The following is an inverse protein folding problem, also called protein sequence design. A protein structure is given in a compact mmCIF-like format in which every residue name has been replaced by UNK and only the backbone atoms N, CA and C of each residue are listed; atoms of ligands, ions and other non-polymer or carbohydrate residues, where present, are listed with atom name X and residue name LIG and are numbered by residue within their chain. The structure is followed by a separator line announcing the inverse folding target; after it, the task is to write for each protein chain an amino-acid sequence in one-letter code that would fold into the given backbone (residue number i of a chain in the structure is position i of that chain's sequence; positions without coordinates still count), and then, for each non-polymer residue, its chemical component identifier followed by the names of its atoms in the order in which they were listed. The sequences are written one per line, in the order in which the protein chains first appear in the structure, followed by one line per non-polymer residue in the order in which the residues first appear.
data_IF_249068773721
#
_entry.id   IF_249068773721
#
_cell.length_a   1.000
_cell.length_b   1.000
_cell.length_c   1.000
_cell.angle_alpha   90.00
_cell.angle_beta   90.00
_cell.angle_gamma   90.00
#
_symmetry.space_group_name_H-M   'P 1'
#
loop_
_entity.id
_entity.type
_entity.pdbx_description
1 polymer ?
#
# COMPACT_ATOMS: atom_id res chain seq x y z
N UNK A 1 -5.14 20.60 -2.51
CA UNK A 1 -4.36 19.55 -1.88
C UNK A 1 -4.99 17.98 -2.64
N UNK A 2 -4.32 17.70 -3.36
CA UNK A 2 -5.18 16.13 -4.12
C UNK A 2 -4.35 15.41 -3.33
N UNK A 3 -4.40 14.44 -2.43
CA UNK A 3 -3.81 13.32 -1.87
C UNK A 3 -4.46 11.89 -3.13
N UNK A 4 -3.54 11.30 -3.30
CA UNK A 4 -3.60 10.27 -4.15
C UNK A 4 -4.02 8.74 -3.81
N UNK A 5 -4.29 8.54 -3.38
CA UNK A 5 -4.76 6.62 -2.71
C UNK A 5 -5.50 5.70 -3.82
N UNK A 6 -4.75 5.12 -3.54
CA UNK A 6 -5.07 3.42 -4.04
C UNK A 6 -5.30 3.37 -6.03
N UNK A 7 -5.31 2.50 -6.65
CA UNK A 7 -5.44 2.44 -7.58
C UNK A 7 -6.70 2.87 -8.08
N UNK A 8 -7.74 2.69 -7.11
CA UNK A 8 -9.29 2.79 -7.65
C UNK A 8 -9.43 4.24 -7.51
N UNK A 9 -9.24 5.32 -6.53
CA UNK A 9 -9.17 6.20 -6.71
C UNK A 9 -8.66 7.94 -7.60
N UNK A 10 -7.79 7.01 -8.24
CA UNK A 10 -6.81 7.83 -9.28
C UNK A 10 -7.99 7.90 -10.56
N UNK A 11 -8.64 6.43 -10.80
CA UNK A 11 -10.05 6.48 -11.62
C UNK A 11 -11.06 7.64 -11.79
N UNK A 12 -11.61 7.63 -10.12
CA UNK A 12 -12.69 8.28 -10.47
C UNK A 12 -12.45 10.23 -10.37
N UNK A 13 -11.59 10.43 -10.69
CA UNK A 13 -11.29 11.87 -10.81
C UNK A 13 -11.34 12.26 -12.03
N UNK A 14 -10.45 11.22 -12.94
CA UNK A 14 -10.50 11.37 -14.44
C UNK A 14 -11.49 10.74 -15.25
N UNK A 15 -13.02 10.73 -14.79
CA UNK A 15 -13.86 10.07 -15.84
C UNK A 15 -14.92 11.76 -15.96
N UNK A 16 -14.58 12.22 -15.23
CA UNK A 16 -14.96 13.95 -15.33
C UNK A 16 -14.50 14.78 -16.46
N UNK A 17 -13.77 14.18 -16.86
CA UNK A 17 -13.09 15.39 -17.81
C UNK A 17 -12.74 14.22 -19.23
N UNK A 18 -13.87 14.49 -20.33
CA UNK A 18 -13.75 14.01 -21.75
C UNK A 18 -13.49 15.01 -22.21
N UNK A 19 -13.15 15.26 -23.27
CA UNK A 19 -12.70 16.24 -23.90
C UNK A 19 -11.80 17.20 -23.53
N UNK A 20 -10.84 17.61 -23.44
CA UNK A 20 -9.81 18.05 -24.34
C UNK A 20 -8.13 18.10 -24.15
N UNK A 21 -8.04 17.59 -25.52
CA UNK A 21 -6.43 18.45 -25.64
C UNK A 21 -5.27 17.57 -25.02
N UNK A 22 -3.99 17.59 -26.02
CA UNK A 22 -2.78 17.10 -25.60
C UNK A 22 -2.18 17.56 -25.01
N UNK A 23 -2.37 18.61 -24.81
CA UNK A 23 -1.50 19.93 -23.64
C UNK A 23 -1.68 19.49 -22.21
N UNK A 24 -3.11 19.41 -21.79
CA UNK A 24 -3.27 18.79 -20.60
C UNK A 24 -2.49 17.54 -19.86
N UNK A 25 -2.32 16.78 -20.67
CA UNK A 25 -1.87 15.54 -20.17
C UNK A 25 0.05 16.04 -19.70
N UNK A 26 0.23 16.45 -21.20
CA UNK A 26 1.59 17.24 -20.42
C UNK A 26 1.86 17.81 -18.91
N UNK A 27 1.07 18.41 -18.75
CA UNK A 27 0.97 19.45 -17.62
C UNK A 27 0.91 18.63 -16.39
N UNK A 28 -0.26 17.80 -16.39
CA UNK A 28 -0.58 16.78 -15.41
C UNK A 28 0.46 16.12 -15.30
N UNK A 29 1.17 15.20 -15.91
CA UNK A 29 2.54 14.29 -15.79
C UNK A 29 3.62 15.52 -15.23
N UNK A 30 3.83 16.68 -15.52
CA UNK A 30 4.96 17.37 -15.16
C UNK A 30 4.47 17.57 -13.90
N UNK A 31 3.39 17.66 -13.11
CA UNK A 31 2.81 17.99 -11.51
C UNK A 31 3.61 16.62 -10.99
N UNK A 32 2.96 15.83 -11.84
CA UNK A 32 3.12 14.07 -11.00
C UNK A 32 4.74 14.12 -10.92
N UNK A 33 6.06 14.46 -12.05
CA UNK A 33 6.94 14.12 -11.88
C UNK A 33 7.48 15.32 -10.60
N UNK A 34 7.12 16.51 -10.60
CA UNK A 34 7.63 17.46 -9.93
C UNK A 34 7.20 17.10 -8.63
N UNK A 35 5.99 16.39 -8.20
CA UNK A 35 5.54 15.98 -6.69
C UNK A 35 6.64 15.06 -6.56
N UNK A 36 6.58 13.61 -6.99
CA UNK A 36 7.54 12.54 -7.33
C UNK A 36 9.28 13.33 -7.12
N UNK A 37 9.71 14.03 -7.68
CA UNK A 37 10.86 14.65 -7.37
C UNK A 37 11.30 15.30 -6.03
N UNK A 38 10.50 16.17 -5.91
CA UNK A 38 10.14 16.74 -4.13
C UNK A 38 9.81 15.51 -2.93
N UNK A 39 9.71 14.34 -2.94
CA UNK A 39 9.83 13.23 -2.62
C UNK A 39 11.34 12.87 -2.03
N UNK A 40 11.37 12.70 -3.01
CA UNK A 40 12.89 11.75 -3.30
C UNK A 40 14.37 13.13 -3.00
N UNK A 41 13.97 14.48 -2.68
CA UNK A 41 15.37 14.85 -2.19
C UNK A 41 15.34 14.78 -1.27
N UNK A 42 16.89 14.59 -1.15
CA UNK A 42 17.37 14.38 0.29
C UNK A 42 17.28 13.27 1.04
N UNK A 43 17.03 12.18 0.02
CA UNK A 43 16.83 10.65 0.61
C UNK A 43 18.07 10.47 1.10
N UNK A 44 19.00 10.15 1.90
CA UNK A 44 20.12 8.80 2.21
C UNK A 44 20.32 7.46 1.53
N UNK A 45 20.91 7.10 0.89
CA UNK A 45 20.98 5.87 0.38
C UNK A 45 20.63 4.67 1.62
N UNK A 46 19.95 3.35 0.94
CA UNK A 46 18.91 2.40 2.36
C UNK A 46 20.22 1.59 2.63
N UNK A 47 21.11 1.54 1.90
CA UNK A 47 22.52 0.61 2.64
C UNK A 47 23.40 1.35 3.93
N UNK A 48 22.75 2.79 4.00
CA UNK A 48 23.61 3.72 5.27
C UNK A 48 22.48 3.02 6.60
N UNK A 49 21.24 2.91 6.14
CA UNK A 49 20.10 2.67 7.26
C UNK A 49 20.60 1.56 8.16
N UNK A 50 21.83 0.80 7.87
CA UNK A 50 22.45 -0.15 8.78
C UNK A 50 23.11 0.32 9.83
N UNK A 51 23.78 1.41 9.76
CA UNK A 51 24.38 2.47 10.43
C UNK A 51 23.52 2.42 11.90
N UNK A 52 22.02 2.98 11.47
CA UNK A 52 21.01 3.42 12.57
C UNK A 52 20.63 2.02 12.75
N UNK A 53 20.17 1.17 12.40
CA UNK A 53 19.94 -0.13 12.70
C UNK A 53 20.40 -1.62 12.41
N UNK A 54 21.26 -1.75 13.04
CA UNK A 54 22.52 -2.73 12.79
C UNK A 54 21.72 -4.45 12.35
N UNK A 55 20.52 -4.53 12.36
CA UNK A 55 19.52 -5.39 12.47
C UNK A 55 18.27 -5.24 10.98
N UNK A 56 18.44 -4.24 10.55
CA UNK A 56 17.79 -3.80 9.18
C UNK A 56 18.05 -4.84 7.88
N UNK A 57 17.31 -5.39 7.62
CA UNK A 57 16.91 -6.13 6.29
C UNK A 57 16.18 -5.45 4.80
N UNK A 58 16.85 -4.73 3.97
CA UNK A 58 16.37 -4.12 3.09
C UNK A 58 15.52 -4.87 2.41
N UNK A 59 15.80 -6.62 1.86
CA UNK A 59 15.29 -7.48 1.07
C UNK A 59 14.08 -7.86 1.81
N UNK A 60 14.31 -8.40 3.24
CA UNK A 60 13.20 -8.28 3.60
C UNK A 60 11.75 -7.98 4.02
N UNK A 61 12.29 -6.53 3.96
CA UNK A 61 11.32 -5.11 3.69
C UNK A 61 10.77 -5.09 2.84
N UNK A 62 11.12 -5.52 1.78
CA UNK A 62 10.88 -5.24 -0.37
C UNK A 62 10.02 -6.86 -0.10
N UNK A 63 10.04 -7.46 0.40
CA UNK A 63 9.67 -8.96 0.42
C UNK A 63 7.88 -8.68 1.03
N UNK A 64 8.13 -7.52 2.40
CA UNK A 64 7.18 -7.65 2.94
C UNK A 64 6.01 -6.69 2.41
N UNK A 65 6.53 -5.91 1.46
CA UNK A 65 5.66 -4.88 1.03
C UNK A 65 5.48 -5.52 0.02
N UNK A 66 5.75 -6.61 -1.50
CA UNK A 66 5.40 -7.19 -2.44
C UNK A 66 4.12 -8.06 -1.87
N UNK A 67 4.59 -8.75 -0.48
CA UNK A 67 3.49 -9.70 -0.09
C UNK A 67 2.21 -8.66 0.73
N UNK A 68 2.54 -7.59 1.09
CA UNK A 68 1.24 -6.41 2.27
C UNK A 68 0.80 -6.21 0.10
N UNK A 69 1.33 -5.59 -0.53
CA UNK A 69 0.47 -5.27 -1.85
C UNK A 69 -0.57 -6.33 -2.47
N UNK A 70 -0.55 -7.64 -1.88
CA UNK A 70 -1.28 -8.75 -2.92
C UNK A 70 -2.04 -8.79 -2.02
N UNK A 71 -2.17 -8.40 -0.57
CA UNK A 71 -2.65 -8.74 0.37
C UNK A 71 -4.07 -7.16 0.56
N UNK A 72 -3.24 -6.26 -0.14
CA UNK A 72 -4.77 -5.42 -0.06
C UNK A 72 -5.29 -4.90 -1.45
N UNK A 73 -4.82 -5.73 -2.06
CA UNK A 73 -5.08 -6.04 -3.71
C UNK A 73 -6.73 -7.09 -3.27
N UNK A 74 -6.48 -7.85 -2.79
CA UNK A 74 -7.30 -9.08 -2.75
C UNK A 74 -8.35 -8.56 -1.52
N UNK A 75 -7.90 -8.04 -0.45
CA UNK A 75 -9.11 -7.91 0.50
C UNK A 75 -9.79 -6.61 0.13
N UNK A 76 -9.42 -5.65 -0.85
CA UNK A 76 -9.79 -4.81 -1.66
C UNK A 76 -11.36 -5.30 -2.37
N UNK A 77 -10.86 -6.21 -2.98
CA UNK A 77 -12.11 -6.78 -4.03
C UNK A 77 -12.91 -7.71 -3.42
N UNK A 78 -12.41 -8.43 -2.18
CA UNK A 78 -13.12 -9.15 -0.84
C UNK A 78 -14.32 -7.89 0.23
N UNK A 79 -13.79 -6.56 0.03
CA UNK A 79 -14.35 -5.46 0.69
C UNK A 79 -14.13 -5.72 1.60
N UNK A 80 -13.20 -6.59 2.20
CA UNK A 80 -12.47 -6.49 3.55
C UNK A 80 -11.00 -6.17 3.64
N UNK A 81 -10.84 -5.26 4.28
CA UNK A 81 -9.72 -4.32 4.74
C UNK A 81 -9.29 -4.47 5.85
N UNK A 82 -10.07 -4.95 6.66
CA UNK A 82 -9.59 -5.13 8.59
C UNK A 82 -8.53 -5.45 8.99
N UNK A 83 -8.40 -6.59 8.69
CA UNK A 83 -6.90 -7.46 8.53
C UNK A 83 -5.72 -6.27 8.05
N UNK A 84 -5.55 -5.54 6.94
CA UNK A 84 -4.54 -4.66 6.84
C UNK A 84 -4.31 -3.47 7.65
N UNK A 85 -5.30 -3.20 8.94
CA UNK A 85 -5.18 -1.75 9.86
C UNK A 85 -3.87 -1.88 10.29
N UNK A 86 -3.22 -3.08 10.79
CA UNK A 86 -1.82 -2.93 11.28
C UNK A 86 -0.43 -2.18 10.60
N UNK A 87 -0.75 -2.52 9.44
CA UNK A 87 0.34 -2.26 8.36
C UNK A 87 -0.07 -0.53 7.65
N UNK A 88 -0.78 0.17 8.12
CA UNK A 88 -1.05 1.44 8.37
C UNK A 88 -1.26 2.20 9.15
N UNK A 89 -0.47 3.96 8.82
CA UNK A 89 -1.09 4.55 10.04
C UNK A 89 -2.69 4.77 9.56
N UNK A 90 -3.12 5.60 10.53
CA UNK A 90 -4.76 5.24 10.88
C UNK A 90 -5.50 6.93 9.75
N UNK A 91 -4.58 7.64 9.50
CA UNK A 91 -5.03 8.48 8.23
C UNK A 91 -5.51 7.98 7.23
N UNK A 92 -4.23 6.85 6.62
CA UNK A 92 -4.68 6.20 5.25
C UNK A 92 -5.19 4.89 5.08
N UNK A 93 -5.76 4.15 6.66
CA UNK A 93 -6.79 2.95 6.66
C UNK A 93 -7.87 3.60 6.43
N UNK A 94 -7.85 4.87 7.03
CA UNK A 94 -9.38 5.41 7.13
C UNK A 94 -9.98 5.97 5.83
N UNK A 95 -8.77 6.43 5.19
CA UNK A 95 -9.43 7.06 3.93
C UNK A 95 -9.27 5.70 2.68
N UNK A 96 -8.64 4.66 2.75
CA UNK A 96 -9.06 3.52 2.36
C UNK A 96 -10.52 2.90 2.37
N UNK A 97 -10.94 2.95 3.89
CA UNK A 97 -12.20 2.54 4.12
C UNK A 97 -13.16 3.73 3.42
N UNK A 98 -12.93 4.88 3.78
CA UNK A 98 -13.91 6.06 3.06
C UNK A 98 -14.11 5.52 1.65
N UNK A 99 -13.09 5.00 1.05
CA UNK A 99 -12.95 4.75 -0.09
C UNK A 99 -13.95 3.57 -0.48
N UNK A 100 -13.59 2.27 0.11
CA UNK A 100 -14.11 1.29 -0.67
C UNK A 100 -15.98 1.22 -0.09
N UNK A 101 -15.75 2.35 0.98
CA UNK A 101 -17.94 2.37 1.24
C UNK A 101 -18.57 2.81 0.33
N UNK A 102 -17.51 4.31 -0.33
CA UNK A 102 -18.33 4.32 -1.48
C UNK A 102 -18.57 3.14 -2.69
N UNK A 103 -17.96 2.11 -3.05
CA UNK A 103 -18.10 1.19 -3.93
C UNK A 103 -19.14 0.48 -3.28
N UNK A 104 -19.35 0.35 -2.02
CA UNK A 104 -20.34 -0.50 -1.33
C UNK A 104 -21.84 0.35 -1.88
N UNK A 105 -21.63 1.45 -1.53
CA UNK A 105 -22.92 2.68 -1.64
C UNK A 105 -23.52 2.22 -3.25
N UNK A 106 -22.81 2.51 -4.25
CA UNK A 106 -23.55 2.08 -5.44
C UNK A 106 -23.86 0.68 -5.89
N UNK A 107 -23.21 -0.21 -5.11
CA UNK A 107 -23.82 -1.93 -5.62
C UNK A 107 -22.36 -2.72 -6.33
N UNK A 108 -21.44 -1.76 -6.11
CA UNK A 108 -20.20 -2.30 -7.33
C UNK A 108 -18.71 -2.32 -6.29
N UNK A 109 -18.18 -3.79 -7.10
CA UNK A 109 -17.11 -4.24 -6.76
C UNK A 109 -15.93 -3.83 -7.43
N UNK A 110 -14.87 -3.18 -7.28
CA UNK A 110 -13.95 -2.95 -7.65
C UNK A 110 -13.02 -4.21 -7.45
N UNK A 111 -12.82 -5.04 -8.64
CA UNK A 111 -12.03 -6.43 -9.29
C UNK A 111 -10.51 -5.98 -9.30
N UNK A 112 -9.74 -6.57 -8.39
CA UNK A 112 -8.03 -6.92 -9.23
C UNK A 112 -8.09 -8.16 -9.32
N UNK A 113 -7.39 -8.45 -10.03
CA UNK A 113 -7.16 -10.06 -10.41
C UNK A 113 -5.62 -10.19 -11.37
N UNK A 114 -4.46 -11.47 -11.04
CA UNK A 114 -3.75 -11.61 -11.89
C UNK A 114 -2.78 -10.48 -11.37
N UNK A 115 -2.57 -10.09 -10.23
CA UNK A 115 -1.92 -9.62 -9.72
C UNK A 115 -0.39 -10.18 -9.82
N UNK A 116 0.47 -9.33 -10.17
CA UNK A 116 2.24 -9.81 -9.85
C UNK A 116 2.74 -8.51 -9.38
N UNK A 117 3.47 -8.20 -8.14
CA UNK A 117 4.60 -7.49 -8.39
C UNK A 117 5.54 -8.10 -9.28
N UNK A 118 6.07 -6.80 -9.87
CA UNK A 118 7.37 -7.44 -10.70
C UNK A 118 8.59 -6.97 -10.15
N UNK A 119 8.58 -6.05 -8.88
CA UNK A 119 9.82 -5.14 -8.69
C UNK A 119 9.30 -4.52 -7.35
N UNK A 120 10.25 -4.20 -6.34
CA UNK A 120 10.07 -3.96 -5.24
C UNK A 120 11.69 -2.78 -4.86
N UNK A 121 11.76 -1.68 -4.83
CA UNK A 121 13.62 -1.17 -4.97
C UNK A 121 13.28 -0.33 -3.78
N UNK A 122 13.85 -0.16 -2.92
CA UNK A 122 14.17 0.86 -1.73
C UNK A 122 14.96 2.13 -2.37
N UNK A 123 14.39 3.25 -2.31
CA UNK A 123 14.63 4.56 -3.05
C UNK A 123 15.48 5.11 -2.23
N UNK A 124 15.44 5.31 -0.98
CA UNK A 124 16.37 5.82 0.34
C UNK A 124 15.54 6.04 1.34
N UNK A 125 16.07 6.76 2.33
CA UNK A 125 15.68 7.02 3.79
C UNK A 125 15.93 8.03 4.22
N UNK A 126 15.18 8.68 5.24
CA UNK A 126 15.26 10.01 5.65
C UNK A 126 14.58 9.85 7.24
N UNK A 127 15.09 10.82 7.93
CA UNK A 127 14.79 11.55 9.09
C UNK A 127 13.61 12.62 9.53
N UNK A 128 12.75 12.38 9.61
CA UNK A 128 12.20 14.11 9.81
C UNK A 128 10.80 13.92 11.21
N UNK A 129 10.98 14.99 11.91
CA UNK A 129 9.69 15.12 12.60
C UNK A 129 9.66 13.72 13.65
N UNK A 130 10.61 13.18 13.88
CA UNK A 130 10.67 12.07 15.31
C UNK A 130 10.44 10.62 14.50
N UNK A 131 10.53 10.62 13.36
CA UNK A 131 10.11 9.48 12.58
C UNK A 131 11.40 9.43 12.10
N UNK A 132 11.51 7.93 11.22
CA UNK A 132 12.34 7.47 10.10
C UNK A 132 11.06 7.05 8.88
N UNK A 133 11.47 7.54 7.77
CA UNK A 133 10.75 7.14 6.14
C UNK A 133 11.72 6.13 5.40
N UNK A 134 11.32 5.20 5.31
CA UNK A 134 11.60 4.75 3.83
C UNK A 134 10.85 4.91 2.92
N UNK A 135 11.31 5.57 1.55
CA UNK A 135 10.82 5.46 0.15
C UNK A 135 10.98 3.94 -0.45
N UNK A 136 9.95 3.21 -0.75
CA UNK A 136 10.03 2.40 -1.93
C UNK A 136 9.11 2.59 -3.54
N UNK A 137 9.71 2.22 -4.33
CA UNK A 137 9.41 2.06 -5.47
C UNK A 137 8.63 0.59 -5.58
N UNK A 138 7.47 0.67 -6.18
CA UNK A 138 6.76 -0.77 -6.50
C UNK A 138 6.36 -0.91 -7.63
N UNK A 139 6.87 -1.61 -8.90
CA UNK A 139 6.37 -2.29 -9.74
C UNK A 139 5.15 -3.16 -9.96
N UNK A 140 4.36 -3.01 -10.85
CA UNK A 140 3.49 -4.35 -10.59
C UNK A 140 2.47 -4.23 -12.09
N UNK A 141 2.17 -5.28 -12.49
CA UNK A 141 0.72 -5.57 -13.25
C UNK A 141 -0.33 -6.16 -12.68
N UNK A 142 -1.66 -5.79 -13.06
CA UNK A 142 -2.76 -6.42 -12.79
C UNK A 142 -3.33 -5.96 -13.84
N UNK A 143 -4.96 -6.54 -13.77
CA UNK A 143 -6.46 -6.56 -14.11
C UNK A 143 -7.10 -5.93 -13.41
N UNK A 144 -7.84 -5.20 -13.66
CA UNK A 144 -8.51 -4.02 -12.82
C UNK A 144 -9.51 -3.84 -13.52
N UNK A 145 -10.77 -3.46 -13.69
CA UNK A 145 -11.94 -3.31 -13.62
C UNK A 145 -12.90 -3.37 -12.25
N UNK A 146 -14.51 -2.68 -13.22
CA UNK A 146 -15.54 -2.24 -11.82
C UNK A 146 -16.27 -3.10 -12.08
N UNK A 147 -16.80 -4.21 -11.43
CA UNK A 147 -18.62 -4.55 -12.16
C UNK A 147 -19.69 -4.18 -10.83
N UNK A 148 -20.80 -4.27 -11.35
CA UNK A 148 -22.08 -4.55 -10.98
C UNK A 148 -22.41 -5.23 -9.63
N UNK A 149 -22.81 -4.97 -8.54
CA UNK A 149 -22.74 -6.89 -7.70
C UNK A 149 -23.92 -7.38 -8.37
N UNK A 150 -25.28 -6.49 -8.47
CA UNK A 150 -26.52 -7.29 -8.71
C UNK A 150 -26.33 -7.85 -10.39
N UNK A 151 -25.90 -7.15 -11.42
CA UNK A 151 -25.71 -7.95 -12.97
C UNK A 151 -24.70 -8.35 -12.95
N UNK A 152 -23.45 -8.60 -12.20
CA UNK A 152 -22.03 -8.50 -12.78
C UNK A 152 -21.54 -8.74 -13.78
N UNK A 153 -22.03 -7.02 -14.46
CA UNK A 153 -21.93 -6.60 -15.74
C UNK A 153 -20.59 -5.69 -15.30
N UNK A 154 -19.52 -5.32 -16.02
CA UNK A 154 -18.22 -4.47 -16.43
C UNK A 154 -18.89 -2.71 -16.37
N UNK A 155 -18.61 -2.01 -15.20
CA UNK A 155 -19.24 -0.93 -15.39
C UNK A 155 -18.07 0.34 -16.05
N UNK A 156 -17.06 -0.55 -15.27
CA UNK A 156 -15.85 0.20 -15.71
C UNK A 156 -14.82 -0.50 -15.75
N UNK A 157 -13.64 -0.34 -16.98
CA UNK A 157 -12.01 -0.80 -17.14
C UNK A 157 -12.37 -1.85 -18.08
N UNK A 158 -11.81 -3.11 -17.91
CA UNK A 158 -11.85 -4.12 -18.97
C UNK A 158 -10.98 -5.62 -18.19
N UNK A 159 -11.61 -6.48 -18.61
CA UNK A 159 -11.19 -7.88 -18.10
C UNK A 159 -10.05 -8.22 -18.40
N UNK A 160 -9.82 -8.04 -19.64
CA UNK A 160 -8.91 -8.44 -20.91
C UNK A 160 -7.48 -7.35 -20.56
N UNK A 161 -7.68 -5.88 -20.69
CA UNK A 161 -6.36 -5.19 -20.21
C UNK A 161 -5.79 -5.54 -19.32
N UNK A 162 -4.26 -5.39 -19.13
CA UNK A 162 -3.37 -5.42 -18.36
C UNK A 162 -3.00 -3.68 -17.57
N UNK A 163 -2.53 -3.67 -16.80
CA UNK A 163 -2.09 -2.13 -16.42
C UNK A 163 -0.58 -2.75 -15.41
N UNK A 164 0.06 -1.70 -16.05
CA UNK A 164 1.42 -1.66 -15.24
C UNK A 164 1.39 -0.31 -14.47
N UNK A 165 1.62 -0.69 -13.30
CA UNK A 165 1.50 0.37 -12.49
C UNK A 165 3.16 0.46 -11.96
N UNK A 166 3.36 1.44 -11.82
CA UNK A 166 4.42 1.74 -10.30
C UNK A 166 3.90 2.97 -9.51
N UNK A 167 4.04 2.32 -8.41
CA UNK A 167 3.95 3.37 -7.22
C UNK A 167 4.75 3.91 -6.35
N UNK A 168 5.17 4.85 -5.88
CA UNK A 168 5.44 4.75 -4.27
C UNK A 168 5.06 5.09 -3.24
N UNK A 169 5.81 3.92 -2.17
CA UNK A 169 5.18 4.08 -0.87
C UNK A 169 5.95 4.50 0.17
N UNK A 170 5.26 5.71 0.93
CA UNK A 170 6.12 5.91 2.17
C UNK A 170 5.49 5.15 3.76
N UNK A 171 6.79 4.83 4.08
CA UNK A 171 7.11 3.78 5.36
C UNK A 171 7.16 4.58 5.83
N UNK A 172 7.24 4.25 7.23
CA UNK A 172 7.57 5.21 8.70
C UNK A 172 7.29 4.37 9.87
N UNK A 173 8.44 4.40 10.75
CA UNK A 173 8.30 4.19 12.36
C UNK A 173 9.27 5.10 13.20
N UNK A 174 8.56 5.22 14.32
CA UNK A 174 9.23 5.93 15.18
C UNK A 174 11.07 5.88 15.17
N UNK A 175 11.60 7.23 15.67
CA UNK A 175 13.25 7.49 15.59
C UNK A 175 14.10 6.22 16.34
N UNK A 176 14.98 5.65 16.28
CA UNK A 176 15.71 4.76 17.71
C UNK A 176 14.89 3.53 17.52
N UNK A 177 13.88 3.26 16.92
CA UNK A 177 13.53 2.23 16.61
C UNK A 177 14.72 0.88 15.85
N UNK A 178 14.54 -0.28 16.94
CA UNK A 178 15.61 -1.19 15.66
C UNK A 178 14.56 -2.26 16.00
N UNK A 179 15.10 -3.15 14.31
CA UNK A 179 14.73 -4.32 14.44
C UNK A 179 15.29 -5.36 15.30
N UNK A 180 14.50 -6.31 15.69
CA UNK A 180 14.79 -7.13 16.45
C UNK A 180 15.79 -8.47 15.84
N UNK A 181 16.41 -8.86 15.98
CA UNK A 181 17.36 -9.87 15.66
C UNK A 181 17.10 -11.05 15.23
N UNK A 182 16.05 -11.41 16.49
CA UNK A 182 15.23 -12.62 16.15
C UNK A 182 14.13 -12.39 15.18
N UNK A 183 14.09 -11.54 13.83
CA UNK A 183 12.76 -11.28 13.14
C UNK A 183 12.36 -12.22 12.20
N UNK A 184 14.13 -13.05 11.83
CA UNK A 184 13.79 -14.43 10.94
C UNK A 184 13.23 -15.51 11.55
N UNK A 185 12.97 -15.81 12.46
CA UNK A 185 12.23 -16.63 12.96
C UNK A 185 10.68 -16.43 13.74
N UNK A 186 9.74 -17.53 13.32
CA UNK A 186 8.53 -17.47 13.42
C UNK A 186 8.33 -17.52 14.79
N UNK A 187 8.02 -16.15 15.49
CA UNK A 187 7.97 -15.76 16.69
C UNK A 187 6.46 -16.24 17.18
N UNK A 188 5.86 -16.82 17.61
CA UNK A 188 4.90 -17.66 18.25
C UNK A 188 4.52 -16.67 19.21
N UNK A 189 3.42 -15.66 19.47
CA UNK A 189 3.22 -14.13 20.06
C UNK A 189 2.16 -15.15 20.94
N UNK A 190 1.77 -14.70 22.25
CA UNK A 190 0.28 -14.71 23.01
C UNK A 190 -0.33 -13.38 22.90
N UNK A 191 -1.63 -14.05 22.76
CA UNK A 191 -2.56 -12.79 22.61
C UNK A 191 -2.52 -12.16 23.39
N UNK A 192 -2.81 -10.67 23.35
CA UNK A 192 -3.16 -10.08 24.85
C UNK A 192 -4.35 -10.36 25.39
N UNK A 193 -5.72 -10.32 24.76
CA UNK A 193 -6.48 -10.51 25.33
C UNK A 193 -7.17 -12.05 25.89
N UNK A 194 -6.46 -13.20 25.38
CA UNK A 194 -6.48 -14.53 25.86
C UNK A 194 -5.84 -15.24 26.23
N UNK A 195 -4.25 -15.07 26.01
CA UNK A 195 -3.39 -16.01 26.24
C UNK A 195 -3.17 -16.94 24.79
N UNK A 196 -4.42 -17.25 24.11
CA UNK A 196 -3.43 -18.27 22.95
C UNK A 196 -2.00 -17.69 22.08
N UNK A 197 -1.80 -18.68 22.13
CA UNK A 197 -0.60 -19.18 20.75
C UNK A 197 -0.99 -18.61 19.63
N UNK A 198 -0.25 -17.61 18.72
CA UNK A 198 -0.41 -16.96 16.90
C UNK A 198 0.64 -16.82 16.49
N UNK A 199 0.54 -17.59 15.30
CA UNK A 199 1.06 -17.05 14.24
C UNK A 199 1.17 -16.02 13.79
N UNK A 200 2.60 -15.37 13.57
CA UNK A 200 2.47 -14.04 13.62
C UNK A 200 2.13 -13.27 12.33
N UNK A 201 1.84 -14.93 11.58
CA UNK A 201 1.48 -14.23 9.89
C UNK A 201 0.15 -14.40 9.22
N UNK A 202 -0.67 -14.97 10.69
CA UNK A 202 -2.07 -15.34 10.30
C UNK A 202 -3.17 -14.73 10.34
N UNK A 203 -2.78 -13.89 11.43
CA UNK A 203 -4.37 -12.89 11.10
C UNK A 203 -4.08 -11.26 11.97
N UNK A 204 -4.38 -10.19 11.71
CA UNK A 204 -4.09 -8.88 12.85
C UNK A 204 -5.64 -9.28 14.21
N UNK A 205 -6.51 -10.27 13.83
CA UNK A 205 -7.66 -10.72 14.64
C UNK A 205 -7.15 -11.69 15.53
N UNK A 206 -7.29 -12.23 16.49
CA UNK A 206 -6.87 -13.59 17.25
C UNK A 206 -8.45 -14.45 16.68
N UNK A 207 -7.84 -16.10 16.32
CA UNK A 207 -8.87 -16.95 16.38
C UNK A 207 -9.67 -16.86 16.88
N UNK A 208 -9.42 -16.55 17.75
CA UNK A 208 -10.44 -17.35 19.64
C UNK A 208 -10.98 -16.85 19.87
N UNK A 209 -10.49 -14.93 20.26
CA UNK A 209 -11.15 -14.28 21.07
C UNK A 209 -11.86 -12.82 20.36
N UNK A 210 -10.89 -12.93 19.09
CA UNK A 210 -11.69 -11.51 18.35
C UNK A 210 -10.35 -10.65 18.55
N UNK A 211 -9.86 -10.64 19.63
CA UNK A 211 -9.23 -9.16 20.17
C UNK A 211 -8.30 -8.99 19.03
N UNK A 212 -8.15 -7.88 18.17
CA UNK A 212 -7.16 -7.04 17.25
C UNK A 212 -5.93 -6.94 17.78
N UNK A 213 -4.63 -7.75 17.03
CA UNK A 213 -3.95 -8.12 17.87
C UNK A 213 -3.00 -6.57 16.89
N UNK A 214 -2.51 -5.47 17.94
CA UNK A 214 -1.43 -4.75 17.26
C UNK A 214 -0.17 -5.18 17.34
N UNK A 215 0.00 -4.94 16.15
CA UNK A 215 1.62 -5.57 15.96
C UNK A 215 2.10 -4.65 16.63
N UNK A 216 3.69 -4.35 17.49
CA UNK A 216 4.60 -3.45 18.25
C UNK A 216 5.18 -2.63 17.52
N UNK A 217 4.92 -1.46 17.93
CA UNK A 217 4.90 -0.10 17.87
C UNK A 217 6.43 0.38 16.71
N UNK A 218 7.19 -1.20 17.01
CA UNK A 218 8.43 -1.38 15.78
C UNK A 218 8.56 -2.05 14.73
N UNK A 219 6.97 -2.06 14.19
CA UNK A 219 6.92 -2.16 12.77
C UNK A 219 6.74 -1.13 11.66
N UNK A 220 7.67 -1.17 10.18
CA UNK A 220 7.03 0.07 9.60
C UNK A 220 5.98 -0.31 8.74
N UNK A 221 5.07 0.76 9.13
CA UNK A 221 3.95 1.15 8.72
C UNK A 221 3.84 2.60 7.29
N UNK A 222 2.63 1.82 6.81
CA UNK A 222 2.65 2.73 5.51
C UNK A 222 1.45 3.92 4.99
N UNK A 223 2.33 5.32 5.43
CA UNK A 223 1.80 6.20 5.95
C UNK A 223 1.19 6.97 4.51
N UNK A 224 1.66 6.42 3.25
CA UNK A 224 1.36 7.06 2.00
C UNK A 224 1.58 5.48 0.61
N UNK A 225 0.81 5.93 -0.27
CA UNK A 225 1.16 5.21 -1.26
C UNK A 225 0.67 6.49 -2.47
N UNK A 226 1.61 6.60 -3.16
CA UNK A 226 1.15 7.36 -4.96
C UNK A 226 0.96 6.94 -6.02
N UNK A 227 0.23 6.43 -6.59
CA UNK A 227 0.45 6.38 -8.11
C UNK A 227 1.38 7.26 -9.02
N UNK A 228 2.56 6.68 -9.74
CA UNK A 228 3.68 7.95 -10.09
C UNK A 228 3.12 7.24 -11.86
N UNK A 229 2.86 6.13 -12.63
CA UNK A 229 2.80 5.69 -13.92
C UNK A 229 1.38 4.73 -13.76
N UNK A 230 0.97 4.49 -14.93
CA UNK A 230 -0.11 3.44 -15.69
C UNK A 230 0.33 3.13 -16.91
N UNK A 231 0.71 2.39 -17.50
CA UNK A 231 0.34 2.00 -18.93
C UNK A 231 -0.31 0.73 -18.72
N UNK A 232 -1.45 0.87 -19.23
CA UNK A 232 -2.69 0.07 -20.15
C UNK A 232 -2.39 -0.58 -21.44
N UNK A 233 -2.35 -2.33 -21.92
CA UNK A 233 -1.90 -2.82 -22.39
C UNK A 233 -2.96 -4.12 -22.76
#
# INVERSE_FOLDING_TARGET
MALIVVVAIVYSLRTKMKNNSTSKKTATQRAERAGSAGNRAGLTPIGEYTKIDPNFNAAALCEKAANLYVQMQNGWTAKNIESLRPYFTDALFTQMERSLRGYVQRGETNVVERIAVLDVTPLGFRQTGGEDHILLRLRTRITDYTVNDGTQQVVRGSREQEKFMTYEWDLLRPTGTKTDAASGETKRITCPGCGAPLDVNASARCPYCGTVIRRRAQDWVISAIRGIRQETV
#
